data_IF_379744805676
#
_entry.id   IF_379744805676
#
_cell.length_a   1.000
_cell.length_b   1.000
_cell.length_c   1.000
_cell.angle_alpha   90.00
_cell.angle_beta   90.00
_cell.angle_gamma   90.00
#
_symmetry.space_group_name_H-M   'P 1'
#
loop_
_entity.id
_entity.type
_entity.pdbx_description
1 polymer ?
#
# COMPACT_ATOMS: atom_id res chain seq x y z
N UNK A 1 -55.18 -54.31 35.55
CA UNK A 1 -54.29 -55.70 35.79
C UNK A 1 -53.07 -55.53 35.62
N UNK A 2 -52.32 -56.04 36.80
CA UNK A 2 -51.22 -56.00 37.94
C UNK A 2 -49.95 -56.39 37.02
N UNK A 3 -49.07 -55.89 37.59
CA UNK A 3 -47.23 -55.08 36.98
C UNK A 3 -46.56 -56.41 36.84
N UNK A 4 -45.18 -56.29 36.46
CA UNK A 4 -44.35 -56.45 36.69
C UNK A 4 -42.71 -55.85 36.86
N UNK A 5 -42.42 -55.68 37.89
CA UNK A 5 -41.14 -55.24 38.54
C UNK A 5 -39.85 -56.16 37.52
N UNK A 6 -38.82 -55.70 37.20
CA UNK A 6 -38.00 -56.18 37.02
C UNK A 6 -36.96 -55.05 37.57
N UNK A 7 -36.26 -55.77 38.37
CA UNK A 7 -35.10 -55.17 39.35
C UNK A 7 -33.63 -55.45 38.39
N UNK A 8 -32.53 -54.63 37.99
CA UNK A 8 -31.71 -55.23 37.54
C UNK A 8 -30.57 -54.54 38.49
N UNK A 9 -29.54 -55.05 39.04
CA UNK A 9 -28.04 -55.29 39.74
C UNK A 9 -26.98 -53.64 39.34
N UNK A 10 -27.01 -53.14 40.01
CA UNK A 10 -25.97 -52.56 40.40
C UNK A 10 -24.41 -53.16 39.73
N UNK A 11 -23.59 -52.44 38.93
CA UNK A 11 -21.81 -53.11 38.74
C UNK A 11 -20.92 -51.71 38.76
N UNK A 12 -20.50 -51.29 39.87
CA UNK A 12 -19.50 -50.15 40.00
C UNK A 12 -18.39 -50.79 39.05
N UNK A 13 -18.20 -50.28 37.57
CA UNK A 13 -17.05 -50.44 36.96
C UNK A 13 -16.21 -48.96 37.18
N UNK A 14 -14.87 -49.29 37.81
CA UNK A 14 -14.09 -48.10 38.08
C UNK A 14 -13.40 -48.49 36.99
N UNK A 15 -13.62 -47.26 35.90
CA UNK A 15 -12.46 -46.76 34.62
C UNK A 15 -11.86 -45.88 34.79
N UNK A 16 -10.13 -45.78 34.93
CA UNK A 16 -9.48 -45.44 35.12
C UNK A 16 -9.28 -44.49 33.73
N UNK A 17 -9.25 -43.23 34.80
CA UNK A 17 -8.57 -41.85 33.31
C UNK A 17 -6.97 -41.75 33.31
N UNK A 18 -7.14 -42.12 32.34
CA UNK A 18 -5.54 -42.02 31.62
C UNK A 18 -5.79 -40.69 30.43
N UNK A 19 -5.61 -39.48 31.66
CA UNK A 19 -4.74 -38.29 30.86
C UNK A 19 -4.18 -38.23 29.69
N UNK A 20 -4.59 -37.88 28.61
CA UNK A 20 -3.58 -37.47 27.49
C UNK A 20 -4.17 -35.91 27.13
N UNK A 21 -2.99 -35.40 27.61
CA UNK A 21 -3.28 -33.95 27.26
C UNK A 21 -2.40 -34.04 26.05
N UNK A 22 -3.87 -34.06 25.02
CA UNK A 22 -3.11 -33.20 23.68
C UNK A 22 -2.99 -31.54 23.72
N UNK A 23 -1.27 -31.23 23.46
CA UNK A 23 -1.67 -29.94 23.57
C UNK A 23 -1.43 -29.69 22.04
N UNK A 24 -2.63 -29.25 21.27
CA UNK A 24 -2.83 -29.39 20.06
C UNK A 24 -1.59 -27.36 19.71
N UNK A 25 -0.54 -27.48 19.10
CA UNK A 25 -0.02 -26.31 18.98
C UNK A 25 -1.09 -25.61 17.52
N UNK A 26 -1.74 -24.92 17.91
CA UNK A 26 -2.30 -23.76 16.59
C UNK A 26 -1.01 -23.09 16.36
N UNK A 27 -0.15 -23.70 15.17
CA UNK A 27 0.52 -22.51 14.12
C UNK A 27 -0.13 -21.74 13.42
N UNK A 28 -0.57 -20.83 14.39
CA UNK A 28 -1.58 -19.78 13.65
C UNK A 28 -0.23 -19.10 12.23
N UNK A 29 -0.54 -19.37 11.40
CA UNK A 29 0.04 -18.25 9.93
C UNK A 29 -0.40 -17.50 10.18
N UNK A 30 -0.07 -16.21 10.73
CA UNK A 30 -0.24 -15.35 10.74
C UNK A 30 -0.15 -14.39 9.49
N UNK A 31 -0.74 -14.50 8.34
CA UNK A 31 -0.61 -14.18 6.96
C UNK A 31 -0.83 -12.80 6.96
N UNK A 32 0.13 -11.64 7.25
CA UNK A 32 0.06 -10.46 7.39
C UNK A 32 -0.21 -10.04 5.72
N UNK A 33 -1.69 -9.43 6.00
CA UNK A 33 -2.12 -8.50 4.52
C UNK A 33 -1.09 -7.72 4.01
N UNK A 34 -1.00 -8.05 2.38
CA UNK A 34 0.20 -7.07 1.83
C UNK A 34 -0.22 -5.45 2.26
N UNK A 35 0.97 -5.00 2.29
CA UNK A 35 1.17 -3.59 2.51
C UNK A 35 0.36 -2.98 1.29
N UNK A 36 -0.97 -1.81 1.31
CA UNK A 36 -0.82 -0.97 0.11
C UNK A 36 0.02 -0.36 -0.64
N UNK A 37 -0.13 -0.28 -1.82
CA UNK A 37 1.16 -0.13 -2.83
C UNK A 37 1.61 1.64 -2.48
N UNK A 38 0.81 2.01 -2.03
CA UNK A 38 1.26 3.67 -1.83
C UNK A 38 1.71 3.44 -0.71
N UNK A 39 1.68 2.83 0.40
CA UNK A 39 2.59 3.01 1.72
C UNK A 39 3.55 2.58 1.21
N UNK A 40 4.27 1.30 0.52
CA UNK A 40 5.10 0.72 0.43
C UNK A 40 6.23 1.84 -0.90
N UNK A 41 5.33 2.43 -1.63
CA UNK A 41 6.03 3.96 -2.38
C UNK A 41 6.74 4.80 -1.75
N UNK A 42 5.79 5.49 -0.58
CA UNK A 42 6.04 6.27 0.50
C UNK A 42 7.53 5.60 1.30
N UNK A 43 7.20 4.83 1.90
CA UNK A 43 8.67 4.32 2.16
C UNK A 43 9.62 4.46 1.58
N UNK A 44 9.63 3.67 0.40
CA UNK A 44 10.93 3.86 -0.69
C UNK A 44 11.37 4.70 -1.05
N UNK A 45 10.47 6.06 -0.93
CA UNK A 45 11.06 7.31 -1.22
C UNK A 45 11.21 8.62 -0.34
N UNK A 46 11.31 7.67 0.98
CA UNK A 46 11.30 8.78 1.99
C UNK A 46 12.63 9.60 2.38
N UNK A 47 13.63 9.04 1.91
CA UNK A 47 14.55 9.54 2.11
C UNK A 47 15.81 8.99 0.67
N UNK A 48 15.60 9.84 -0.34
CA UNK A 48 15.92 9.80 -1.35
C UNK A 48 17.57 10.36 -1.74
N UNK A 49 18.61 10.01 -1.06
CA UNK A 49 19.43 10.73 -1.28
C UNK A 49 20.05 10.89 -2.36
N UNK A 50 20.85 11.38 -2.52
CA UNK A 50 21.33 12.71 -3.99
C UNK A 50 23.01 13.33 -3.20
N UNK A 51 23.78 13.26 -4.65
CA UNK A 51 25.23 14.24 -4.55
C UNK A 51 24.83 14.97 -5.77
N UNK A 52 24.20 14.96 -6.85
CA UNK A 52 23.85 15.59 -7.85
C UNK A 52 22.70 15.76 -8.29
N UNK A 53 22.09 16.54 -8.97
CA UNK A 53 20.89 17.02 -9.25
C UNK A 53 20.35 15.64 -10.28
N UNK A 54 21.33 15.06 -11.30
CA UNK A 54 21.23 13.91 -12.03
C UNK A 54 20.79 12.54 -11.38
N UNK A 55 20.96 12.69 -9.84
CA UNK A 55 20.34 11.62 -9.56
C UNK A 55 18.58 11.89 -8.92
N UNK A 56 18.09 12.86 -9.17
CA UNK A 56 17.05 13.43 -8.73
C UNK A 56 15.76 12.68 -9.76
N UNK A 57 14.92 12.24 -9.58
CA UNK A 57 13.70 11.97 -10.48
C UNK A 57 12.41 12.09 -9.65
N UNK A 58 11.34 12.60 -10.63
CA UNK A 58 9.83 12.60 -10.27
C UNK A 58 9.20 10.99 -10.64
N UNK A 59 8.17 10.83 -9.91
CA UNK A 59 7.57 9.63 -10.05
C UNK A 59 6.25 9.85 -10.44
N UNK A 60 5.37 9.85 -11.58
CA UNK A 60 3.73 9.83 -11.64
C UNK A 60 3.00 9.66 -10.53
N UNK A 61 2.57 9.25 -9.90
CA UNK A 61 1.62 8.43 -9.22
C UNK A 61 0.20 8.73 -8.82
N UNK A 62 -0.29 7.42 -9.26
CA UNK A 62 -1.92 7.54 -8.92
C UNK A 62 -3.07 7.94 -10.38
N UNK A 63 -3.95 8.49 -10.14
CA UNK A 63 -4.57 8.90 -11.34
C UNK A 63 -5.98 9.74 -10.79
N UNK A 64 -6.43 11.22 -11.61
CA UNK A 64 -7.58 12.12 -11.12
C UNK A 64 -8.44 11.37 -12.20
N UNK A 65 -9.95 12.04 -11.74
CA UNK A 65 -11.10 11.74 -12.66
C UNK A 65 -10.75 12.52 -14.23
N UNK A 66 -10.52 13.66 -13.96
CA UNK A 66 -10.06 14.32 -15.43
C UNK A 66 -9.10 13.66 -15.99
N UNK A 67 -8.44 13.05 -15.85
CA UNK A 67 -6.68 12.20 -16.11
C UNK A 67 -5.35 13.24 -15.78
N UNK A 68 -4.44 12.78 -16.18
CA UNK A 68 -3.23 12.95 -15.52
C UNK A 68 -2.70 12.06 -13.64
N UNK A 69 -1.50 12.28 -13.35
CA UNK A 69 -1.86 11.70 -12.40
C UNK A 69 -2.23 12.42 -10.78
N UNK A 70 -2.72 11.89 -10.23
CA UNK A 70 -2.45 12.51 -8.71
C UNK A 70 -1.62 13.25 -7.72
N UNK A 71 -0.40 12.75 -7.75
CA UNK A 71 0.51 13.16 -7.25
C UNK A 71 1.71 12.87 -8.03
N UNK A 72 3.30 13.75 -7.51
CA UNK A 72 4.56 13.13 -8.07
C UNK A 72 4.98 12.73 -6.41
N UNK A 73 6.10 11.98 -6.94
CA UNK A 73 7.16 11.36 -5.71
C UNK A 73 8.31 11.53 -6.19
N UNK A 74 9.00 12.22 -6.08
CA UNK A 74 10.72 12.59 -5.66
C UNK A 74 11.78 10.87 -5.09
N UNK A 75 12.35 10.56 -5.88
CA UNK A 75 13.31 9.52 -5.99
C UNK A 75 14.86 9.31 -6.34
N UNK A 76 15.31 8.57 -5.86
CA UNK A 76 16.85 8.81 -6.41
C UNK A 76 17.39 7.73 -7.06
N UNK A 77 17.88 7.83 -7.96
CA UNK A 77 18.59 6.74 -9.66
C UNK A 77 20.00 6.29 -8.32
N UNK A 78 20.21 6.64 -7.32
CA UNK A 78 21.31 5.87 -6.78
C UNK A 78 20.59 4.69 -5.72
N UNK A 79 19.11 4.55 -5.97
CA UNK A 79 18.40 3.16 -5.10
C UNK A 79 18.14 2.42 -6.43
N UNK A 80 19.01 1.61 -6.87
CA UNK A 80 18.79 1.20 -7.74
C UNK A 80 17.24 0.22 -7.96
N UNK A 81 16.17 0.73 -7.62
CA UNK A 81 14.53 0.43 -7.52
C UNK A 81 14.09 1.04 -8.39
N UNK A 82 14.06 1.51 -9.73
CA UNK A 82 13.01 1.89 -10.72
C UNK A 82 11.83 1.46 -11.40
N UNK A 83 12.28 -0.15 -11.74
CA UNK A 83 11.44 -1.16 -11.85
C UNK A 83 10.14 -1.12 -11.11
N UNK A 84 11.16 -1.41 -9.60
CA UNK A 84 9.56 -1.71 -8.52
C UNK A 84 8.80 -0.80 -8.40
N UNK A 85 9.73 0.88 -7.97
CA UNK A 85 8.37 1.77 -8.13
C UNK A 85 7.97 2.03 -8.99
N UNK A 86 8.04 2.02 -10.13
CA UNK A 86 7.35 2.00 -11.86
C UNK A 86 6.17 1.07 -11.28
N UNK A 87 6.06 0.12 -11.18
CA UNK A 87 5.24 -1.23 -10.84
C UNK A 87 4.30 -0.91 -9.83
N UNK A 88 5.26 -0.28 -8.62
CA UNK A 88 4.07 0.25 -7.52
C UNK A 88 3.23 1.26 -8.13
N UNK A 89 3.70 2.21 -8.23
CA UNK A 89 3.13 3.62 -9.33
C UNK A 89 1.78 3.32 -9.84
N UNK A 90 2.04 2.25 -11.28
CA UNK A 90 1.05 1.48 -12.05
C UNK A 90 -0.06 1.08 -11.26
N UNK A 91 0.06 0.22 -10.11
CA UNK A 91 -0.78 -0.58 -8.93
C UNK A 91 -2.08 0.20 -8.48
N UNK A 92 -1.11 1.58 -7.68
CA UNK A 92 -1.59 2.80 -7.51
C UNK A 92 -2.70 3.44 -8.17
N UNK A 93 -2.17 3.59 -9.37
CA UNK A 93 -2.59 4.13 -10.49
C UNK A 93 -3.89 3.76 -10.92
N UNK A 94 -4.28 2.46 -11.22
CA UNK A 94 -5.30 1.26 -11.46
C UNK A 94 -5.99 1.26 -10.60
N UNK A 95 -5.53 1.05 -9.26
CA UNK A 95 -6.58 1.36 -7.88
C UNK A 95 -7.46 2.82 -8.12
N UNK A 96 -6.61 3.95 -8.43
CA UNK A 96 -7.18 5.43 -8.56
C UNK A 96 -8.30 5.35 -9.62
N UNK A 97 -7.81 4.59 -10.84
CA UNK A 97 -8.98 4.63 -12.08
C UNK A 97 -9.93 3.84 -11.31
N UNK A 98 -9.86 3.12 -10.74
CA UNK A 98 -11.21 2.08 -10.92
C UNK A 98 -12.52 2.81 -9.73
N UNK A 99 -11.46 3.34 -8.38
CA UNK A 99 -12.22 4.26 -7.63
C UNK A 99 -12.71 5.03 -7.98
N UNK A 100 -12.32 6.18 -8.90
CA UNK A 100 -12.82 7.16 -9.84
C UNK A 100 -13.58 6.57 -10.80
N UNK A 101 -14.00 5.85 -11.33
CA UNK A 101 -14.71 5.12 -12.37
C UNK A 101 -16.66 5.18 -11.62
N UNK A 102 -16.27 4.18 -10.42
CA UNK A 102 -17.12 3.71 -9.51
C UNK A 102 -17.61 4.65 -8.93
N UNK A 103 -16.64 5.45 -8.46
CA UNK A 103 -17.50 7.35 -7.84
C UNK A 103 -18.23 7.80 -8.37
N UNK A 104 -18.34 7.80 -9.94
CA UNK A 104 -19.20 8.98 -10.89
C UNK A 104 -18.50 10.34 -9.97
N UNK A 105 -17.59 10.74 -9.52
CA UNK A 105 -17.51 12.13 -8.91
C UNK A 105 -16.26 13.13 -10.34
N UNK A 106 -16.95 14.15 -10.35
CA UNK A 106 -16.59 14.72 -11.27
C UNK A 106 -15.13 15.42 -10.24
N UNK A 107 -14.52 15.85 -10.60
CA UNK A 107 -13.24 16.27 -10.03
C UNK A 107 -12.83 17.65 -10.80
N UNK A 108 -12.55 18.59 -10.25
CA UNK A 108 -11.96 20.15 -10.88
C UNK A 108 -10.61 19.25 -12.18
N UNK A 109 -10.64 20.11 -13.13
CA UNK A 109 -10.16 19.75 -14.48
C UNK A 109 -9.01 20.41 -14.09
N UNK A 110 -8.22 20.47 -13.12
CA UNK A 110 -6.98 20.99 -12.59
C UNK A 110 -5.61 19.96 -12.84
N UNK A 111 -4.71 19.90 -14.00
CA UNK A 111 -3.73 19.41 -14.24
C UNK A 111 -2.46 19.36 -13.30
N UNK A 112 -2.07 18.52 -12.51
CA UNK A 112 -1.07 18.71 -12.03
C UNK A 112 0.35 18.61 -12.78
N UNK A 113 0.52 19.88 -12.73
CA UNK A 113 2.83 19.85 -13.55
C UNK A 113 3.03 18.98 -12.50
N UNK A 114 4.36 18.64 -13.63
CA UNK A 114 5.42 18.03 -12.69
C UNK A 114 6.17 18.96 -12.23
N UNK A 115 6.64 18.91 -10.88
CA UNK A 115 7.82 19.70 -10.12
C UNK A 115 9.14 19.79 -10.86
N UNK A 116 9.42 18.34 -11.08
CA UNK A 116 10.86 18.15 -11.02
C UNK A 116 11.72 18.21 -10.03
N UNK A 117 12.39 17.41 -10.07
CA UNK A 117 13.69 17.25 -8.86
C UNK A 117 14.84 17.78 -9.20
N UNK A 118 15.68 18.01 -8.06
CA UNK A 118 16.74 18.83 -8.13
C UNK A 118 17.06 17.64 -6.44
N UNK A 119 18.24 17.79 -5.94
CA UNK A 119 19.11 17.62 -4.93
C UNK A 119 19.56 18.61 -4.11
N UNK A 120 19.01 18.41 -2.86
CA UNK A 120 19.59 19.80 -1.87
C UNK A 120 20.68 19.13 -1.52
N UNK A 121 21.88 19.45 -1.59
CA UNK A 121 23.21 18.94 -1.15
C UNK A 121 23.50 19.74 0.81
N UNK A 122 22.65 20.39 1.29
CA UNK A 122 22.36 20.69 2.74
C UNK A 122 22.15 19.62 3.65
N UNK A 123 21.29 18.75 2.60
CA UNK A 123 20.89 17.47 3.57
C UNK A 123 21.15 16.28 2.68
N UNK A 124 21.76 16.25 1.71
CA UNK A 124 21.93 15.28 0.32
C UNK A 124 20.65 14.12 0.18
N UNK A 125 19.31 15.32 -0.57
CA UNK A 125 18.53 14.41 -0.40
C UNK A 125 17.81 15.22 -1.53
N UNK A 126 17.54 14.18 -2.44
CA UNK A 126 16.25 14.71 -3.89
C UNK A 126 14.99 15.27 -2.82
N UNK A 127 14.48 16.49 -3.47
CA UNK A 127 14.05 17.64 -3.15
C UNK A 127 12.87 17.43 -4.62
N UNK A 128 11.75 18.31 -4.61
CA UNK A 128 10.94 18.55 -5.32
C UNK A 128 11.40 20.29 -6.22
N UNK A 129 11.97 20.29 -7.31
CA UNK A 129 12.29 21.15 -7.92
C UNK A 129 11.75 22.82 -8.05
N UNK A 130 11.10 23.04 -7.23
CA UNK A 130 10.15 24.32 -7.46
C UNK A 130 9.78 24.63 -8.59
N UNK A 131 9.57 23.83 -9.62
CA UNK A 131 9.11 24.68 -10.73
C UNK A 131 7.86 25.38 -10.43
N UNK A 132 8.53 26.98 -10.95
CA UNK A 132 7.61 28.18 -10.93
C UNK A 132 6.28 27.43 -12.37
N UNK A 133 5.09 27.69 -11.79
CA UNK A 133 3.76 27.21 -12.52
C UNK A 133 4.15 28.18 -14.43
N UNK A 134 4.77 27.92 -15.16
CA UNK A 134 5.09 27.87 -16.36
C UNK A 134 3.60 28.86 -16.72
N UNK A 135 3.65 30.52 -16.29
CA UNK A 135 2.63 31.41 -16.74
C UNK A 135 2.90 31.04 -18.48
N UNK A 136 1.61 30.38 -18.94
CA UNK A 136 1.18 30.11 -20.08
C UNK A 136 0.82 31.64 -20.73
N UNK A 137 1.85 32.02 -21.77
CA UNK A 137 1.45 33.66 -21.87
C UNK A 137 0.31 33.94 -22.68
N UNK A 138 -0.62 34.77 -21.81
CA UNK A 138 -1.72 34.96 -22.79
C UNK A 138 -1.48 35.61 -24.38
N UNK A 139 -2.21 34.75 -25.24
CA UNK A 139 -1.87 35.20 -26.48
C UNK A 139 -2.08 36.48 -26.74
N UNK A 140 -1.06 37.62 -27.20
CA UNK A 140 -0.93 38.98 -27.34
C UNK A 140 -2.29 39.03 -28.74
N UNK A 141 -3.14 39.70 -28.21
CA UNK A 141 -4.06 39.94 -29.39
C UNK A 141 -3.01 41.39 -30.41
#
# INVERSE_FOLDING_TARGET
MSPLFLRLPHRPALFRLAGALGVAILAGCSSAAPEPPLLQLQELTSAPRCSADMHCRTLAVGARACGGPSRYLVWSTLVNREEELKALAAQVTAQEKARNAASGRMSTCEMLVDPGARCDFSIGQCITGGGSPVRQGSPSQ
#
